data_IF_440863736001
#
_entry.id   IF_440863736001
#
_cell.length_a   1.000
_cell.length_b   1.000
_cell.length_c   1.000
_cell.angle_alpha   90.00
_cell.angle_beta   90.00
_cell.angle_gamma   90.00
#
_symmetry.space_group_name_H-M   'P 1'
#
loop_
_entity.id
_entity.type
_entity.pdbx_description
1 polymer ?
#
# COMPACT_ATOMS: atom_id res chain seq x y z
N UNK A 1 -10.90 25.06 1.67
CA UNK A 1 -10.14 23.91 0.33
C UNK A 1 -10.65 22.54 1.34
N UNK A 2 -10.37 21.87 0.05
CA UNK A 2 -10.91 20.17 0.53
C UNK A 2 -9.24 19.72 1.00
N UNK A 3 -9.16 19.12 2.01
CA UNK A 3 -8.13 17.94 2.24
C UNK A 3 -7.77 17.48 0.84
N UNK A 4 -6.52 17.28 0.48
CA UNK A 4 -6.10 16.54 -0.40
C UNK A 4 -4.99 15.80 -0.26
N UNK A 5 -4.46 14.71 -0.57
CA UNK A 5 -3.16 13.67 -0.78
C UNK A 5 -2.26 14.39 -1.31
N UNK A 6 -1.01 14.27 -1.65
CA UNK A 6 -0.21 14.56 -1.96
C UNK A 6 -0.14 13.93 -3.02
N UNK A 7 0.50 14.30 -4.14
CA UNK A 7 0.74 13.71 -5.71
C UNK A 7 1.79 12.91 -5.86
N UNK A 8 2.79 12.42 -4.99
CA UNK A 8 3.63 11.25 -4.34
C UNK A 8 2.92 10.21 -3.85
N UNK A 9 1.66 10.31 -3.54
CA UNK A 9 0.84 9.24 -3.14
C UNK A 9 -0.03 8.79 -4.22
N UNK A 10 -0.39 9.76 -5.04
CA UNK A 10 -1.34 9.43 -6.44
C UNK A 10 -0.17 8.49 -7.36
N UNK A 11 1.09 8.88 -7.63
CA UNK A 11 2.18 8.68 -8.44
C UNK A 11 2.72 7.14 -7.51
N UNK A 12 3.49 6.60 -6.56
CA UNK A 12 3.77 5.27 -5.92
C UNK A 12 2.57 4.47 -6.10
N UNK A 13 1.27 4.81 -5.95
CA UNK A 13 -0.24 4.08 -5.61
C UNK A 13 -0.73 3.56 -7.05
N UNK A 14 -0.46 4.06 -7.84
CA UNK A 14 -0.52 4.04 -9.53
C UNK A 14 0.56 3.06 -10.03
N UNK A 15 1.39 2.92 -9.87
CA UNK A 15 2.56 2.00 -9.87
C UNK A 15 2.46 0.88 -9.13
N UNK A 16 1.81 1.18 -7.82
CA UNK A 16 1.29 -0.02 -6.85
C UNK A 16 0.54 -1.28 -7.48
N UNK A 17 -0.64 -0.44 -8.25
CA UNK A 17 -2.02 -1.27 -8.58
C UNK A 17 -1.10 -1.28 -10.34
N UNK A 18 -0.59 -0.70 -10.95
CA UNK A 18 -0.29 -0.92 -12.40
C UNK A 18 -0.21 -2.34 -12.72
N UNK A 19 0.24 -3.29 -11.73
CA UNK A 19 0.09 -4.44 -12.76
C UNK A 19 -0.52 -6.07 -11.61
N UNK A 20 -1.39 -5.42 -10.71
CA UNK A 20 -2.27 -6.31 -10.36
C UNK A 20 -3.44 -6.83 -10.80
N UNK A 21 -3.82 -8.24 -10.81
CA UNK A 21 -4.52 -9.12 -11.46
C UNK A 21 -5.55 -9.78 -10.28
N UNK A 22 -6.43 -10.38 -11.05
CA UNK A 22 -7.91 -11.12 -10.24
C UNK A 22 -6.70 -12.58 -10.31
N UNK A 23 -5.87 -13.09 -10.39
CA UNK A 23 -5.14 -13.86 -10.55
C UNK A 23 -4.49 -13.75 -8.85
N UNK A 24 -4.83 -14.30 -7.88
CA UNK A 24 -3.85 -14.23 -6.60
C UNK A 24 -2.80 -14.58 -6.16
N UNK A 25 -1.96 -15.59 -6.92
CA UNK A 25 -0.86 -16.15 -6.90
C UNK A 25 0.29 -15.02 -8.04
N UNK A 26 -0.38 -14.49 -9.21
CA UNK A 26 0.00 -13.61 -9.85
C UNK A 26 0.45 -12.09 -9.04
N UNK A 27 -0.63 -11.90 -8.57
CA UNK A 27 -0.78 -10.35 -7.56
C UNK A 27 0.01 -10.44 -5.98
N UNK A 28 0.07 -11.73 -5.54
CA UNK A 28 0.93 -11.89 -4.63
C UNK A 28 2.46 -11.92 -4.55
N UNK A 29 2.88 -12.14 -5.82
CA UNK A 29 4.10 -12.15 -6.35
C UNK A 29 4.29 -10.86 -6.69
N UNK A 30 3.97 -10.00 -7.38
CA UNK A 30 3.39 -8.61 -7.66
C UNK A 30 3.93 -8.29 -6.55
N UNK A 31 2.87 -7.76 -5.41
CA UNK A 31 2.83 -7.44 -4.00
C UNK A 31 4.61 -7.67 -3.58
N UNK A 32 4.43 -8.56 -3.49
CA UNK A 32 5.90 -9.30 -2.70
C UNK A 32 6.83 -8.26 -3.17
N UNK A 33 7.12 -8.05 -4.82
CA UNK A 33 8.16 -7.47 -5.54
C UNK A 33 8.40 -6.23 -5.00
N UNK A 34 7.16 -5.62 -5.05
CA UNK A 34 6.55 -4.16 -4.52
C UNK A 34 6.54 -3.78 -3.24
N UNK A 35 6.95 -5.06 -1.94
CA UNK A 35 6.84 -4.40 -0.67
C UNK A 35 7.78 -3.69 -0.19
N UNK A 36 8.94 -3.03 -1.02
CA UNK A 36 9.43 -1.83 -0.56
C UNK A 36 8.87 -0.38 -0.51
N UNK A 37 7.76 -0.31 -1.63
CA UNK A 37 6.63 1.02 -1.62
C UNK A 37 5.85 1.31 -0.51
N UNK A 38 5.38 0.06 0.46
CA UNK A 38 4.81 0.30 1.25
C UNK A 38 5.34 1.06 2.57
N UNK A 39 6.78 1.23 2.55
CA UNK A 39 7.74 2.13 3.20
C UNK A 39 8.12 3.20 3.00
N UNK A 40 7.78 3.28 1.49
CA UNK A 40 8.10 4.68 0.76
C UNK A 40 6.85 5.87 0.93
N UNK A 41 6.07 5.54 1.28
CA UNK A 41 4.68 6.29 1.50
C UNK A 41 4.15 7.07 2.62
N UNK A 42 4.58 7.62 3.26
CA UNK A 42 4.15 8.24 4.49
C UNK A 42 2.94 8.86 4.74
N UNK A 43 2.16 7.90 5.83
CA UNK A 43 0.40 8.13 6.00
C UNK A 43 0.46 9.68 5.81
N UNK A 44 1.39 10.59 6.55
CA UNK A 44 1.16 12.06 6.82
C UNK A 44 0.76 12.72 5.45
N UNK A 45 1.35 11.90 4.47
CA UNK A 45 0.77 12.22 2.53
C UNK A 45 -0.34 12.21 2.31
N UNK A 46 -1.25 11.23 2.51
CA UNK A 46 -2.77 10.87 2.42
C UNK A 46 -3.41 12.35 3.06
N UNK A 47 -4.60 12.40 2.66
CA UNK A 47 -5.65 13.32 3.13
C UNK A 47 -6.07 12.53 4.30
N UNK A 48 -6.49 13.27 5.15
CA UNK A 48 -7.04 12.90 6.54
C UNK A 48 -8.41 12.03 6.32
N UNK A 49 -9.08 11.99 5.24
CA UNK A 49 -10.24 10.85 4.95
C UNK A 49 -9.20 9.46 4.68
N UNK A 50 -8.41 9.32 3.94
CA UNK A 50 -8.00 8.54 3.10
C UNK A 50 -6.61 8.11 4.16
N UNK A 51 -6.14 8.69 4.78
CA UNK A 51 -4.71 8.31 6.16
C UNK A 51 -4.95 6.93 6.56
N UNK A 52 -6.21 7.14 6.80
CA UNK A 52 -6.89 5.82 7.83
C UNK A 52 -7.28 4.37 7.33
N UNK A 53 -7.15 4.42 5.66
CA UNK A 53 -7.03 3.25 4.82
C UNK A 53 -5.55 3.03 4.64
N UNK A 54 -4.59 3.57 3.80
CA UNK A 54 -3.15 3.32 4.02
C UNK A 54 -2.72 2.85 5.41
N UNK A 55 -3.19 3.39 6.65
CA UNK A 55 -2.47 2.42 7.65
C UNK A 55 -3.53 1.04 7.91
N UNK A 56 -4.39 0.94 8.04
CA UNK A 56 -4.71 -0.35 7.65
C UNK A 56 -4.67 -1.07 7.08
N UNK A 57 -3.96 -1.02 5.77
CA UNK A 57 -3.58 -2.01 4.61
C UNK A 57 -1.74 -2.08 5.11
N UNK A 58 -1.11 -1.00 5.71
CA UNK A 58 0.12 -1.24 6.22
C UNK A 58 0.22 -1.81 7.68
N UNK A 59 -0.95 -1.87 8.27
CA UNK A 59 -0.89 -2.94 9.79
C UNK A 59 -1.12 -4.39 9.21
N UNK A 60 -1.95 -4.59 8.24
CA UNK A 60 -2.35 -6.22 7.39
C UNK A 60 -0.74 -6.49 7.08
N UNK A 61 0.16 -5.51 6.87
CA UNK A 61 1.22 -6.34 6.70
C UNK A 61 2.67 -6.00 7.58
N UNK A 62 1.98 -6.19 9.01
CA UNK A 62 2.83 -5.98 10.10
C UNK A 62 3.70 -4.95 9.96
N UNK A 63 3.69 -3.63 9.20
CA UNK A 63 4.95 -2.55 8.85
C UNK A 63 4.47 -1.21 10.08
N UNK A 64 5.23 -1.54 10.80
CA UNK A 64 5.32 -0.24 11.76
C UNK A 64 5.54 1.32 10.73
N UNK A 65 5.13 2.29 11.27
CA UNK A 65 5.31 3.81 10.57
C UNK A 65 6.75 4.02 10.55
N UNK A 66 7.62 3.85 9.95
CA UNK A 66 9.13 4.38 9.23
C UNK A 66 9.18 5.63 10.32
N UNK A 67 9.54 5.13 12.08
CA UNK A 67 10.16 6.03 12.64
C UNK A 67 11.96 6.01 12.20
N UNK A 68 11.92 7.56 12.31
CA UNK A 68 13.01 8.01 11.48
C UNK A 68 14.18 7.19 11.48
N UNK A 69 14.68 6.24 12.21
CA UNK A 69 15.64 5.11 12.49
C UNK A 69 15.64 3.78 12.15
N UNK A 70 14.71 3.08 11.45
CA UNK A 70 14.36 1.92 10.90
C UNK A 70 13.80 2.07 10.23
N UNK A 71 14.83 1.40 8.69
CA UNK A 71 15.33 1.65 7.35
C UNK A 71 13.78 0.80 6.60
N UNK A 72 14.04 1.44 5.18
CA UNK A 72 12.99 0.62 4.82
C UNK A 72 13.57 -0.83 4.03
N UNK A 73 14.73 -1.38 4.01
CA UNK A 73 14.81 -2.90 4.43
C UNK A 73 13.91 -3.33 5.43
N UNK A 74 13.64 -2.96 6.62
CA UNK A 74 12.66 -3.76 7.96
C UNK A 74 11.64 -3.78 7.56
N UNK A 75 11.15 -2.69 6.85
CA UNK A 75 9.52 -2.48 6.35
C UNK A 75 9.43 -3.61 5.40
N UNK A 76 10.36 -3.46 3.75
CA UNK A 76 10.45 -4.11 3.12
C UNK A 76 10.22 -6.04 3.37
N UNK A 77 11.08 -6.45 4.31
CA UNK A 77 11.42 -7.94 5.14
C UNK A 77 9.84 -8.42 5.56
N UNK A 78 9.02 -7.09 6.62
CA UNK A 78 7.90 -7.76 7.17
C UNK A 78 6.65 -7.90 6.28
N UNK A 79 6.43 -6.80 5.18
CA UNK A 79 5.45 -6.73 4.19
C UNK A 79 5.75 -7.84 3.11
N UNK A 80 6.97 -8.76 3.10
CA UNK A 80 7.28 -9.71 2.15
C UNK A 80 7.22 -10.87 3.13
N UNK A 81 7.16 -10.66 4.17
CA UNK A 81 6.88 -12.12 5.25
C UNK A 81 5.38 -12.18 5.22
N UNK A 82 4.69 -11.30 5.79
CA UNK A 82 3.04 -11.12 5.83
C UNK A 82 2.66 -11.64 4.49
N UNK A 83 2.96 -11.62 3.45
CA UNK A 83 2.26 -11.58 2.32
C UNK A 83 2.60 -12.60 1.78
N UNK A 84 4.09 -13.14 2.35
CA UNK A 84 4.25 -15.25 1.92
C UNK A 84 3.13 -16.01 2.86
N UNK A 85 2.90 -15.32 4.00
CA UNK A 85 1.75 -16.01 4.73
C UNK A 85 0.45 -15.90 4.47
N UNK A 86 -0.03 -15.05 3.38
CA UNK A 86 -1.40 -14.67 3.06
C UNK A 86 -1.33 -15.72 1.91
N UNK A 87 -2.77 -16.30 2.37
CA UNK A 87 -4.18 -17.46 1.73
C UNK A 87 -3.94 -16.31 0.74
N UNK A 88 -4.60 -17.38 -0.47
CA UNK A 88 -4.90 -16.44 -1.88
C UNK A 88 -6.03 -15.54 -1.79
N UNK A 89 -7.00 -16.11 -0.42
CA UNK A 89 -8.30 -15.14 -0.08
C UNK A 89 -7.58 -13.74 0.59
N UNK A 90 -6.74 -13.74 1.51
CA UNK A 90 -6.48 -13.04 1.74
C UNK A 90 -5.59 -11.40 0.70
N UNK A 91 -4.61 -12.17 0.02
CA UNK A 91 -3.83 -11.41 -0.84
C UNK A 91 -4.99 -11.02 -1.95
N UNK A 92 -5.90 -11.43 -2.15
CA UNK A 92 -7.27 -11.03 -2.73
C UNK A 92 -7.30 -9.67 -2.27
N UNK A 93 -8.39 -9.42 -0.85
CA UNK A 93 -8.58 -8.72 0.15
C UNK A 93 -7.54 -7.54 0.05
N UNK A 94 -6.44 -8.01 0.37
CA UNK A 94 -5.64 -6.89 0.22
C UNK A 94 -5.43 -5.86 -1.00
N UNK A 95 -5.22 -6.62 -2.28
CA UNK A 95 -4.95 -6.03 -3.66
C UNK A 95 -6.20 -5.31 -4.15
N UNK A 96 -7.83 -5.72 -3.62
CA UNK A 96 -9.18 -4.87 -3.91
C UNK A 96 -8.83 -3.79 -2.76
N UNK A 97 -8.25 -3.67 -1.40
CA UNK A 97 -8.10 -2.72 -0.63
C UNK A 97 -7.14 -1.89 -1.16
N UNK A 98 -6.18 -2.17 -1.80
CA UNK A 98 -5.34 -0.57 -2.40
C UNK A 98 -5.85 -0.73 -3.97
N UNK A 99 -6.30 -1.01 -4.54
CA UNK A 99 -6.88 -0.40 -5.58
C UNK A 99 -8.32 0.31 -5.00
N UNK A 100 -8.94 -0.30 -4.50
CA UNK A 100 -10.17 0.62 -4.23
C UNK A 100 -9.40 2.39 -3.42
N UNK A 101 -8.33 2.22 -2.54
CA UNK A 101 -7.60 3.18 -2.40
C UNK A 101 -7.01 4.02 -3.01
N UNK A 102 -6.42 3.40 -4.60
CA UNK A 102 -6.21 4.12 -5.53
C UNK A 102 -7.18 4.54 -6.34
N UNK A 103 -8.31 4.32 -6.44
CA UNK A 103 -9.41 5.29 -7.13
C UNK A 103 -9.95 6.18 -6.30
N UNK A 104 -9.82 6.04 -4.57
CA UNK A 104 -10.20 7.59 -4.04
C UNK A 104 -9.27 8.59 -3.58
N UNK A 105 -8.04 8.26 -3.81
CA UNK A 105 -6.93 9.13 -4.40
C UNK A 105 -6.85 9.78 -5.49
N UNK A 106 -7.33 9.31 -6.31
CA UNK A 106 -7.48 9.77 -8.05
C UNK A 106 -8.35 10.68 -8.63
N UNK A 107 -9.55 10.42 -7.17
CA UNK A 107 -10.53 11.31 -7.14
C UNK A 107 -10.37 12.71 -6.84
N UNK A 108 -9.32 12.83 -5.65
CA UNK A 108 -8.71 13.62 -4.66
C UNK A 108 -8.23 15.07 -6.05
N UNK A 109 -7.38 14.22 -7.23
CA UNK A 109 -6.95 14.90 -8.14
C UNK A 109 -7.80 14.96 -9.45
N UNK A 110 -8.82 14.78 -9.68
CA UNK A 110 -9.73 15.04 -11.04
C UNK A 110 -10.83 16.20 -10.46
#
# INVERSE_FOLDING_TARGET
>A
MKPQSNIFVYIELDKLVENLTLNPLRSKQYLKSQAGRFGLIPIRYFSAKLSGEWLNITKTLNISEPNRHNKIKNTRNAAVDSIDQMSPQECQELTLKICDLFEKVKLEFM
#
